data_IF_123354283290
#
_entry.id   IF_123354283290
#
_cell.length_a   1.000
_cell.length_b   1.000
_cell.length_c   1.000
_cell.angle_alpha   90.00
_cell.angle_beta   90.00
_cell.angle_gamma   90.00
#
_symmetry.space_group_name_H-M   'P 1'
#
loop_
_entity.id
_entity.type
_entity.pdbx_description
1 polymer ?
#
# COMPACT_ATOMS: atom_id res chain seq x y z
N UNK A 1 32.10 45.88 7.78
CA UNK A 1 31.49 45.56 8.38
C UNK A 1 30.42 44.37 8.40
N UNK A 2 30.77 43.43 8.36
CA UNK A 2 29.64 42.29 7.64
C UNK A 2 29.20 41.98 9.15
N UNK A 3 27.46 42.09 9.07
CA UNK A 3 27.04 41.57 10.18
C UNK A 3 26.06 39.98 9.74
N UNK A 4 26.65 39.02 10.67
CA UNK A 4 26.68 37.56 10.71
C UNK A 4 25.34 37.69 11.27
N UNK A 5 24.54 37.69 11.36
CA UNK A 5 23.24 36.79 11.99
C UNK A 5 23.10 35.18 11.80
N UNK A 6 22.86 34.93 13.28
CA UNK A 6 22.66 33.65 14.02
C UNK A 6 21.70 33.77 14.40
N UNK A 7 20.87 32.89 13.43
CA UNK A 7 19.63 32.42 13.50
C UNK A 7 19.86 31.10 14.57
N UNK A 8 19.29 31.29 16.29
CA UNK A 8 19.42 29.99 17.07
C UNK A 8 18.59 29.89 16.86
N UNK A 9 17.78 28.69 16.27
CA UNK A 9 16.66 28.08 16.66
C UNK A 9 16.63 27.32 17.53
N UNK A 10 15.99 26.99 18.61
CA UNK A 10 15.85 26.65 19.97
C UNK A 10 14.93 25.37 19.71
N UNK A 11 15.47 24.50 19.66
CA UNK A 11 15.37 22.85 20.12
C UNK A 11 14.96 22.78 20.88
N UNK A 12 13.25 22.55 20.89
CA UNK A 12 12.02 21.82 21.32
C UNK A 12 12.13 20.58 21.17
N UNK A 13 12.76 19.84 22.13
CA UNK A 13 12.22 18.52 22.30
C UNK A 13 11.12 18.14 22.55
N UNK A 14 9.98 18.42 21.53
CA UNK A 14 9.02 17.34 21.43
C UNK A 14 9.28 15.98 21.92
N UNK A 15 9.28 15.44 22.89
CA UNK A 15 8.89 14.15 23.12
C UNK A 15 7.87 13.59 22.52
N UNK A 16 8.28 12.89 21.01
CA UNK A 16 7.28 12.54 20.45
C UNK A 16 6.47 11.06 21.33
N UNK A 17 5.63 11.56 21.85
CA UNK A 17 4.73 10.56 22.24
C UNK A 17 4.31 9.56 21.53
N UNK A 18 5.22 8.26 21.18
CA UNK A 18 4.05 7.34 20.25
C UNK A 18 3.04 7.64 19.93
N UNK A 19 2.16 8.23 19.00
CA UNK A 19 0.25 7.98 19.25
C UNK A 19 0.93 6.27 18.73
N UNK A 20 0.01 5.79 20.28
CA UNK A 20 -0.10 4.47 19.81
C UNK A 20 -1.28 4.44 19.20
N UNK A 21 -0.76 3.89 17.84
CA UNK A 21 -1.88 3.63 16.57
C UNK A 21 -3.15 2.69 16.83
N UNK A 22 -4.09 2.98 17.11
CA UNK A 22 -4.73 2.27 17.58
C UNK A 22 -6.01 1.80 16.49
N UNK A 23 -5.93 2.26 15.30
CA UNK A 23 -6.73 1.69 14.28
C UNK A 23 -5.76 1.71 12.79
N UNK A 24 -6.06 0.66 11.58
CA UNK A 24 -4.90 0.44 10.92
C UNK A 24 -4.94 1.73 10.13
N UNK A 25 -3.66 2.04 9.34
CA UNK A 25 -3.74 3.32 8.06
C UNK A 25 -4.33 3.13 7.15
N UNK A 26 -5.19 4.17 6.87
CA UNK A 26 -6.05 4.49 5.84
C UNK A 26 -5.43 5.87 5.41
N UNK A 27 -4.89 6.65 5.72
CA UNK A 27 -3.97 7.64 4.94
C UNK A 27 -2.07 7.28 3.96
N UNK A 28 -2.80 7.57 2.51
CA UNK A 28 -1.47 7.76 2.16
C UNK A 28 -0.90 8.84 1.26
N UNK A 29 0.68 8.71 1.63
CA UNK A 29 0.73 10.50 0.89
C UNK A 29 0.04 11.49 0.72
N UNK A 30 -0.82 12.04 1.67
CA UNK A 30 -1.76 12.91 1.59
C UNK A 30 -3.08 12.70 1.76
N UNK A 31 -3.43 11.35 0.85
CA UNK A 31 -4.73 11.15 0.37
C UNK A 31 -5.78 9.70 1.58
N UNK A 32 -6.90 9.85 2.10
CA UNK A 32 -6.99 8.68 2.58
C UNK A 32 -8.48 7.78 2.04
N UNK A 33 -8.35 6.71 2.44
CA UNK A 33 -9.29 5.68 1.77
C UNK A 33 -10.73 5.78 1.56
N UNK A 34 -11.18 6.28 0.78
CA UNK A 34 -12.88 7.57 0.70
C UNK A 34 -12.39 8.13 -0.05
N UNK A 35 -11.48 8.73 -0.16
CA UNK A 35 -11.17 10.19 -0.77
C UNK A 35 -11.18 10.18 -2.76
N UNK A 36 -11.44 11.18 -3.29
CA UNK A 36 -11.53 10.90 -4.51
C UNK A 36 -10.20 11.16 -5.41
N UNK A 37 -9.85 10.78 -6.35
CA UNK A 37 -9.56 11.26 -7.52
C UNK A 37 -8.95 12.20 -7.92
N UNK A 38 -10.23 13.35 -7.54
CA UNK A 38 -9.69 14.88 -7.57
C UNK A 38 -8.78 15.21 -6.57
N UNK A 39 -9.29 15.22 -5.28
CA UNK A 39 -8.45 15.40 -4.28
C UNK A 39 -7.14 15.16 -4.34
N UNK A 40 -6.55 13.72 -5.14
CA UNK A 40 -5.07 13.35 -5.24
C UNK A 40 -4.35 14.34 -5.88
N UNK A 41 -5.24 15.02 -7.27
CA UNK A 41 -4.16 15.67 -8.18
C UNK A 41 -4.37 17.26 -7.06
N UNK A 42 -4.76 17.68 -6.01
CA UNK A 42 -4.47 18.55 -5.35
C UNK A 42 -3.20 18.91 -4.50
N UNK A 43 -2.80 17.70 -4.55
CA UNK A 43 -1.90 17.22 -3.86
C UNK A 43 -0.51 17.31 -4.57
N UNK A 44 0.42 18.35 -4.08
CA UNK A 44 1.23 18.82 -4.53
C UNK A 44 2.19 17.88 -5.05
N UNK A 45 2.47 17.59 -6.15
CA UNK A 45 3.69 16.29 -6.61
C UNK A 45 3.71 15.48 -6.74
N UNK A 46 1.93 15.08 -7.20
CA UNK A 46 0.89 13.84 -7.25
C UNK A 46 0.76 14.07 -8.92
N UNK A 47 0.13 14.96 -9.21
CA UNK A 47 0.57 15.07 -10.77
C UNK A 47 1.19 14.48 -11.62
N UNK A 48 1.20 13.61 -12.48
CA UNK A 48 1.49 12.47 -12.92
C UNK A 48 0.40 11.51 -14.41
N UNK A 49 1.24 10.62 -14.49
CA UNK A 49 0.93 9.30 -15.58
C UNK A 49 -0.12 8.22 -14.67
N UNK A 50 -1.61 8.28 -14.58
CA UNK A 50 -2.38 7.41 -14.53
C UNK A 50 -2.35 6.98 -15.43
N UNK A 51 -2.29 5.42 -14.80
CA UNK A 51 -2.23 3.62 -16.23
C UNK A 51 -4.19 3.48 -15.31
N UNK A 52 -4.28 3.24 -16.85
CA UNK A 52 -5.94 2.53 -16.85
C UNK A 52 -5.09 0.69 -16.83
N UNK A 53 -5.83 -0.29 -15.41
CA UNK A 53 -5.31 -1.29 -15.96
C UNK A 53 -5.98 -2.07 -16.80
N UNK A 54 -5.96 -2.36 -18.05
CA UNK A 54 -6.64 -3.24 -18.71
C UNK A 54 -6.48 -4.74 -17.89
N UNK A 55 -7.61 -5.64 -17.77
CA UNK A 55 -6.94 -6.97 -17.81
C UNK A 55 -7.29 -7.64 -19.80
N UNK A 56 -6.63 -8.55 -19.99
CA UNK A 56 -6.89 -8.90 -20.98
C UNK A 56 -7.42 -10.62 -21.32
N UNK A 57 -8.12 -10.38 -21.98
CA UNK A 57 -9.58 -11.95 -21.68
C UNK A 57 -9.92 -12.11 -22.98
N UNK A 58 -9.29 -12.74 -23.80
CA UNK A 58 -9.02 -13.06 -25.25
C UNK A 58 -9.19 -11.80 -26.16
N UNK A 59 -10.23 -11.29 -26.74
CA UNK A 59 -10.25 -10.42 -28.30
C UNK A 59 -10.44 -9.08 -27.73
N UNK A 60 -11.18 -8.92 -26.57
CA UNK A 60 -11.96 -7.48 -25.53
C UNK A 60 -10.98 -7.03 -24.34
N UNK A 61 -10.90 -5.81 -24.86
CA UNK A 61 -10.23 -4.98 -23.47
C UNK A 61 -11.10 -5.10 -22.32
N UNK A 62 -10.76 -5.83 -21.54
CA UNK A 62 -11.82 -5.53 -20.23
C UNK A 62 -10.83 -4.37 -19.36
N UNK A 63 -11.88 -3.22 -19.02
CA UNK A 63 -10.67 -1.73 -18.90
C UNK A 63 -11.50 -2.00 -16.89
N UNK A 64 -10.46 -2.34 -15.96
CA UNK A 64 -10.93 -3.32 -14.69
C UNK A 64 -10.62 -2.17 -13.45
N UNK A 65 -9.59 -1.52 -13.34
CA UNK A 65 -9.18 -0.51 -12.18
C UNK A 65 -8.41 1.06 -12.54
N UNK A 66 -8.65 2.12 -12.05
CA UNK A 66 -8.01 2.95 -12.15
C UNK A 66 -7.35 2.90 -11.24
N UNK A 67 -5.74 3.08 -11.66
CA UNK A 67 -4.92 2.98 -10.51
C UNK A 67 -3.83 4.51 -10.86
N UNK A 68 -2.90 5.25 -9.92
CA UNK A 68 -1.43 5.86 -10.28
C UNK A 68 -0.62 4.87 -9.33
N UNK A 69 0.43 4.76 -10.30
CA UNK A 69 1.04 3.91 -10.01
C UNK A 69 2.52 4.48 -10.09
N UNK A 70 3.38 4.71 -8.77
CA UNK A 70 4.39 5.58 -8.57
C UNK A 70 5.49 4.25 -8.07
N UNK A 71 7.07 4.72 -9.21
CA UNK A 71 7.79 4.06 -9.19
C UNK A 71 9.25 4.70 -7.98
N UNK A 72 10.23 3.58 -7.27
CA UNK A 72 11.08 3.95 -6.65
C UNK A 72 10.82 5.11 -5.42
N UNK A 73 9.60 4.70 -4.93
CA UNK A 73 9.23 5.82 -3.66
C UNK A 73 9.40 4.89 -2.69
N UNK A 74 9.93 6.03 -1.68
CA UNK A 74 10.55 5.84 0.08
C UNK A 74 9.06 6.15 0.60
N UNK A 75 8.32 5.09 1.71
CA UNK A 75 7.57 5.05 2.26
C UNK A 75 7.86 4.22 3.08
N UNK A 76 6.95 4.50 4.48
CA UNK A 76 7.00 3.74 6.12
C UNK A 76 8.64 3.87 6.25
N UNK A 77 9.22 3.91 5.80
CA UNK A 77 11.19 3.83 6.04
C UNK A 77 11.85 2.72 4.73
N UNK A 78 10.82 2.58 3.92
CA UNK A 78 11.46 1.46 2.83
C UNK A 78 11.07 1.92 1.89
N UNK A 79 11.97 1.57 1.10
CA UNK A 79 12.15 1.54 -0.61
C UNK A 79 11.11 0.51 -1.74
N UNK A 80 10.68 0.91 -2.14
CA UNK A 80 9.78 0.53 -2.78
C UNK A 80 9.80 0.63 -3.90
N UNK A 81 9.28 -0.47 -4.92
CA UNK A 81 9.57 -0.91 -6.34
C UNK A 81 8.14 -0.54 -7.74
N UNK A 82 7.24 -0.81 -6.83
CA UNK A 82 5.95 -0.04 -7.10
C UNK A 82 4.95 0.42 -5.84
N UNK A 83 4.50 1.20 -5.94
CA UNK A 83 3.38 1.85 -5.48
C UNK A 83 2.32 2.01 -6.01
N UNK A 84 0.87 1.25 -5.89
CA UNK A 84 0.19 1.90 -6.71
C UNK A 84 -1.33 1.77 -5.80
N UNK A 85 -1.36 3.22 -6.09
CA UNK A 85 -3.18 3.57 -5.70
C UNK A 85 -4.60 3.44 -6.45
N UNK A 86 -5.19 2.72 -5.82
CA UNK A 86 -6.27 2.21 -6.66
C UNK A 86 -7.38 2.77 -6.43
N UNK A 87 -8.72 3.28 -7.37
CA UNK A 87 -9.51 4.02 -7.79
C UNK A 87 -10.38 3.15 -8.21
N UNK A 88 -11.83 3.08 -7.87
CA UNK A 88 -12.91 2.85 -8.31
C UNK A 88 -13.47 3.58 -9.41
N UNK A 89 -14.18 2.89 -10.92
CA UNK A 89 -14.75 4.23 -11.98
C UNK A 89 -14.84 4.85 -12.03
N UNK A 90 -15.82 5.52 -10.78
CA UNK A 90 -16.56 6.68 -10.01
C UNK A 90 -15.30 7.40 -9.32
N UNK A 91 -14.12 7.09 -9.22
CA UNK A 91 -12.65 8.04 -8.80
C UNK A 91 -12.77 7.66 -7.02
N UNK A 92 -13.18 6.68 -6.59
CA UNK A 92 -12.94 6.59 -4.88
C UNK A 92 -11.95 5.49 -5.07
N UNK A 93 -10.88 6.31 -3.99
CA UNK A 93 -9.66 5.37 -3.60
C UNK A 93 -10.11 4.54 -2.80
N UNK A 94 -9.89 3.45 -2.83
CA UNK A 94 -10.24 2.11 -2.03
C UNK A 94 -9.01 1.38 -1.47
N UNK A 95 -7.69 1.28 -2.43
CA UNK A 95 -6.96 0.35 -1.79
C UNK A 95 -5.59 1.04 -2.49
N UNK A 96 -4.66 0.68 -1.71
CA UNK A 96 -3.25 0.91 -2.04
C UNK A 96 -2.34 -0.83 -1.94
N UNK A 97 -1.48 -0.95 -3.02
CA UNK A 97 -0.53 -2.18 -2.99
C UNK A 97 1.09 -1.33 -3.00
N UNK A 98 1.76 -1.80 -2.50
CA UNK A 98 3.33 -1.44 -2.43
C UNK A 98 3.99 -3.03 -2.62
N UNK A 99 4.71 -3.44 -3.58
CA UNK A 99 5.33 -4.41 -3.72
C UNK A 99 6.75 -4.11 -4.25
N UNK A 100 7.95 -5.14 -3.88
CA UNK A 100 9.15 -5.07 -4.86
C UNK A 100 10.02 -6.57 -4.87
N UNK A 101 10.16 -6.71 -5.79
CA UNK A 101 10.31 -8.26 -6.73
C UNK A 101 12.04 -8.15 -5.73
N UNK A 102 12.18 -9.42 -5.71
CA UNK A 102 13.85 -10.08 -5.24
C UNK A 102 13.98 -11.23 -6.32
N UNK A 103 15.31 -11.36 -6.66
CA UNK A 103 15.45 -12.82 -7.77
C UNK A 103 15.93 -14.07 -6.53
N UNK A 104 15.95 -13.68 -5.29
CA UNK A 104 16.14 -14.91 -4.51
C UNK A 104 14.94 -14.93 -3.37
N UNK A 105 14.79 -15.90 -2.48
CA UNK A 105 14.16 -16.25 -1.45
C UNK A 105 15.05 -15.83 -0.06
N UNK A 106 16.56 -16.08 -0.44
CA UNK A 106 17.38 -15.67 0.88
C UNK A 106 17.36 -13.55 0.74
N UNK A 107 17.13 -13.29 -0.49
CA UNK A 107 16.96 -11.57 -0.13
C UNK A 107 15.41 -10.91 0.27
N UNK A 108 14.47 -11.81 -0.29
CA UNK A 108 13.03 -11.69 -0.02
C UNK A 108 12.67 -12.14 1.59
N UNK A 109 13.05 -12.99 2.08
CA UNK A 109 12.71 -13.73 3.64
C UNK A 109 12.87 -12.21 4.37
N UNK A 110 14.38 -11.86 4.18
CA UNK A 110 14.85 -10.53 5.43
C UNK A 110 13.59 -9.75 5.41
N UNK A 111 13.34 -9.23 4.30
CA UNK A 111 12.75 -8.20 3.53
C UNK A 111 11.02 -8.16 4.10
N UNK A 112 10.76 -9.33 4.21
CA UNK A 112 9.65 -10.10 4.51
C UNK A 112 9.46 -9.84 5.91
N UNK A 113 10.25 -10.36 6.50
CA UNK A 113 10.10 -10.77 8.29
C UNK A 113 10.33 -9.32 8.89
N UNK A 114 11.31 -8.54 8.36
CA UNK A 114 11.51 -7.42 9.06
C UNK A 114 10.38 -6.51 9.09
N UNK A 115 10.01 -6.77 7.49
CA UNK A 115 8.10 -5.75 7.60
C UNK A 115 7.07 -6.51 8.41
N UNK A 116 6.91 -7.47 8.85
CA UNK A 116 6.49 -8.13 9.59
C UNK A 116 6.57 -7.86 11.18
N UNK A 117 8.13 -8.18 11.66
CA UNK A 117 8.01 -7.42 12.67
C UNK A 117 7.94 -5.74 13.13
N UNK A 118 7.98 -5.18 11.55
CA UNK A 118 7.03 -4.07 12.00
C UNK A 118 5.71 -3.91 11.87
N UNK A 119 5.20 -4.21 10.97
CA UNK A 119 3.47 -4.57 11.30
C UNK A 119 3.11 -4.75 12.49
N UNK A 120 4.15 -5.71 13.19
CA UNK A 120 3.57 -6.82 14.59
C UNK A 120 3.56 -6.01 15.41
N UNK A 121 4.71 -5.01 15.62
CA UNK A 121 4.52 -3.78 16.42
C UNK A 121 3.69 -2.89 16.31
N UNK A 122 3.24 -2.71 15.47
CA UNK A 122 2.41 -1.44 15.33
C UNK A 122 0.89 -1.91 15.77
N UNK A 123 0.93 -3.51 15.10
CA UNK A 123 -0.50 -3.37 15.26
C UNK A 123 -1.15 -4.70 15.93
N UNK A 124 -0.29 -5.89 16.21
CA UNK A 124 0.06 -7.09 16.77
C UNK A 124 -0.80 -7.32 17.80
N UNK A 125 -0.75 -6.20 18.50
CA UNK A 125 -1.22 -5.99 19.97
C UNK A 125 -2.41 -4.87 20.33
N UNK A 126 -2.66 -4.51 19.11
CA UNK A 126 -3.42 -3.37 19.39
C UNK A 126 -5.01 -4.07 19.77
N UNK A 127 -6.07 -3.65 20.49
CA UNK A 127 -7.04 -4.12 20.83
C UNK A 127 -8.26 -3.45 19.54
N UNK A 128 -8.90 -4.72 19.15
CA UNK A 128 -9.58 -4.92 17.96
C UNK A 128 -9.36 -4.70 16.91
N UNK A 129 -7.70 -4.86 16.82
CA UNK A 129 -6.84 -5.37 15.67
C UNK A 129 -7.31 -7.33 16.15
N UNK A 130 -7.28 -7.84 14.54
CA UNK A 130 -7.12 -9.36 14.43
C UNK A 130 -6.33 -9.90 13.56
N UNK A 131 -5.68 -10.45 14.06
CA UNK A 131 -4.28 -10.88 12.90
C UNK A 131 -4.37 -12.61 12.24
N UNK A 132 -4.07 -12.97 11.70
CA UNK A 132 -4.32 -14.13 10.58
C UNK A 132 -3.51 -14.54 10.21
N UNK A 133 -2.89 -15.93 10.08
CA UNK A 133 -1.44 -15.87 9.08
C UNK A 133 -2.69 -16.71 7.97
N UNK A 134 -1.69 -16.84 7.05
CA UNK A 134 -2.16 -17.53 5.53
C UNK A 134 -1.29 -18.17 4.81
N UNK A 135 -1.30 -19.57 4.48
CA UNK A 135 -0.39 -20.21 3.61
C UNK A 135 -1.26 -20.33 1.87
N UNK A 136 -0.76 -20.30 1.52
CA UNK A 136 -1.56 -20.99 -0.07
C UNK A 136 -1.05 -22.28 0.35
N UNK A 137 -2.63 -23.25 -0.65
CA UNK A 137 -2.51 -24.79 -0.45
C UNK A 137 -1.36 -25.23 -1.52
N UNK A 138 -0.53 -24.19 -2.41
CA UNK A 138 0.47 -24.82 -3.22
C UNK A 138 2.00 -24.91 -2.45
N UNK A 139 1.82 -23.39 -1.11
CA UNK A 139 2.67 -23.24 -0.33
C UNK A 139 3.91 -22.38 -0.72
N UNK A 140 3.20 -21.48 -1.85
CA UNK A 140 4.06 -20.77 -2.72
C UNK A 140 3.66 -19.14 -2.12
N UNK A 141 2.77 -18.68 -1.45
CA UNK A 141 2.80 -17.80 -0.84
C UNK A 141 2.23 -17.82 0.59
N UNK A 142 2.57 -17.05 1.36
CA UNK A 142 2.72 -16.99 2.51
C UNK A 142 1.72 -15.38 3.08
N UNK A 143 1.19 -15.08 4.07
CA UNK A 143 0.84 -13.72 4.22
C UNK A 143 0.10 -13.43 5.87
N UNK A 144 0.57 -12.53 6.17
CA UNK A 144 -0.30 -11.73 7.46
C UNK A 144 -0.84 -10.55 7.63
N UNK A 145 -2.54 -11.13 7.67
CA UNK A 145 -3.53 -9.85 7.76
C UNK A 145 -3.91 -9.20 9.12
N UNK A 146 -3.75 -8.55 8.90
CA UNK A 146 -4.40 -7.15 9.97
C UNK A 146 -5.68 -6.69 9.78
N UNK A 147 -6.61 -6.97 10.81
CA UNK A 147 -8.39 -6.61 10.37
C UNK A 147 -8.28 -5.68 11.34
N UNK A 148 -8.56 -4.50 11.32
CA UNK A 148 -9.13 -3.31 12.24
C UNK A 148 -10.58 -3.13 12.47
N UNK A 149 -11.46 -2.60 13.10
CA UNK A 149 -12.59 -1.72 13.20
C UNK A 149 -12.93 -1.22 11.56
N UNK A 150 -14.17 -1.48 11.64
CA UNK A 150 -15.07 -0.30 10.35
C UNK A 150 -14.24 -0.82 9.19
N UNK A 151 -13.52 -2.18 8.99
CA UNK A 151 -13.13 -3.67 7.61
C UNK A 151 -12.66 -2.75 7.23
N UNK A 152 -11.36 -2.05 7.72
CA UNK A 152 -9.88 -1.56 7.80
C UNK A 152 -9.17 -2.85 7.73
N UNK A 153 -8.18 -2.84 6.76
CA UNK A 153 -7.40 -4.24 6.58
C UNK A 153 -5.76 -4.06 5.97
N UNK A 154 -4.91 -4.35 6.63
CA UNK A 154 -3.58 -4.08 5.97
C UNK A 154 -3.06 -5.77 5.44
N UNK A 155 -2.64 -6.38 4.56
CA UNK A 155 -2.07 -7.52 4.39
C UNK A 155 -0.71 -7.47 3.85
N UNK A 156 0.18 -7.95 4.77
CA UNK A 156 1.86 -8.35 3.91
C UNK A 156 1.87 -9.55 3.57
N UNK A 157 2.56 -10.12 2.24
CA UNK A 157 2.65 -11.28 1.80
C UNK A 157 4.06 -11.12 1.21
N UNK A 158 4.52 -12.97 1.19
CA UNK A 158 5.46 -13.31 0.60
C UNK A 158 5.12 -14.17 -0.33
N UNK A 159 5.15 -13.79 -1.99
CA UNK A 159 4.98 -14.88 -3.15
C UNK A 159 5.92 -14.94 -4.10
N UNK A 160 5.91 -15.84 -4.86
CA UNK A 160 6.99 -16.42 -6.13
C UNK A 160 5.62 -16.68 -6.81
N UNK A 161 6.23 -15.33 -7.92
CA UNK A 161 5.03 -14.98 -8.73
C UNK A 161 6.13 -14.36 -10.38
N UNK A 162 5.07 -14.59 -11.16
CA UNK A 162 5.63 -13.99 -12.72
C UNK A 162 5.85 -12.26 -12.87
N UNK A 163 7.01 -11.91 -13.22
CA UNK A 163 6.97 -10.75 -13.77
C UNK A 163 6.05 -10.62 -14.67
N UNK A 164 5.79 -9.31 -15.53
CA UNK A 164 5.69 -8.74 -16.67
C UNK A 164 6.74 -8.89 -18.02
N UNK A 165 7.70 -9.39 -17.60
CA UNK A 165 8.85 -9.80 -18.33
C UNK A 165 8.78 -11.82 -18.81
N UNK A 166 7.94 -12.84 -17.74
CA UNK A 166 7.89 -14.04 -17.86
C UNK A 166 8.90 -14.12 -16.82
N UNK A 167 9.97 -13.47 -15.89
CA UNK A 167 10.71 -13.99 -15.37
C UNK A 167 9.79 -14.36 -13.65
N UNK A 168 10.46 -15.37 -12.99
CA UNK A 168 9.81 -15.66 -12.00
C UNK A 168 10.28 -14.49 -10.85
N UNK A 169 9.85 -14.00 -9.99
CA UNK A 169 10.32 -13.42 -8.98
C UNK A 169 9.83 -13.79 -7.42
N UNK A 170 10.42 -13.51 -6.23
CA UNK A 170 9.55 -13.47 -4.86
C UNK A 170 9.53 -12.12 -4.62
N UNK A 171 7.98 -11.62 -4.51
CA UNK A 171 7.49 -10.49 -4.31
C UNK A 171 7.02 -10.06 -2.49
N UNK A 172 7.83 -9.15 -1.63
CA UNK A 172 7.24 -8.62 -1.13
C UNK A 172 6.11 -7.59 -1.38
N UNK A 173 5.02 -8.02 -0.65
CA UNK A 173 3.94 -6.89 -1.14
C UNK A 173 2.85 -6.43 0.17
N UNK A 174 2.95 -5.46 0.48
CA UNK A 174 2.05 -4.53 1.59
C UNK A 174 0.89 -3.95 0.85
N UNK A 175 -0.27 -4.45 1.33
CA UNK A 175 -1.81 -3.61 0.52
C UNK A 175 -2.35 -3.19 2.21
N UNK A 176 -3.13 -2.17 1.40
CA UNK A 176 -4.08 -2.00 2.38
C UNK A 176 -5.51 -1.64 1.77
N UNK A 177 -6.76 -1.92 2.63
CA UNK A 177 -7.94 -1.25 1.92
C UNK A 177 -8.71 -1.16 3.00
N UNK A 178 -10.44 -0.53 2.26
CA UNK A 178 -11.36 -0.80 3.60
C UNK A 178 -12.28 -1.73 2.83
N UNK A 179 -12.70 -2.61 3.13
CA UNK A 179 -13.71 -3.95 2.70
C UNK A 179 -14.91 -3.25 2.14
N UNK A 180 -15.63 -2.11 2.51
CA UNK A 180 -17.02 -1.55 2.19
C UNK A 180 -16.62 -1.18 0.71
N UNK A 181 -15.13 0.01 0.86
CA UNK A 181 -15.23 0.69 -0.22
C UNK A 181 -14.27 -0.33 -1.51
N UNK A 182 -13.92 -1.47 -0.97
CA UNK A 182 -13.52 -2.41 -2.36
C UNK A 182 -14.65 -3.30 -2.62
N UNK A 183 -15.39 -3.22 -2.03
CA UNK A 183 -16.42 -4.10 -2.55
C UNK A 183 -17.31 -3.28 -3.56
N UNK A 184 -17.30 -2.14 -2.91
CA UNK A 184 -18.35 -1.03 -3.86
C UNK A 184 -17.64 -0.96 -5.16
N UNK A 185 -16.08 -0.60 -4.84
CA UNK A 185 -15.47 -0.62 -6.06
C UNK A 185 -15.53 -1.67 -7.08
N UNK A 186 -15.45 -2.91 -6.58
CA UNK A 186 -15.92 -4.18 -7.50
C UNK A 186 -16.78 -4.09 -8.17
N UNK A 187 -18.06 -4.09 -7.47
CA UNK A 187 -19.30 -3.95 -8.18
C UNK A 187 -19.59 -2.59 -9.43
N UNK A 188 -19.13 -1.33 -9.22
CA UNK A 188 -18.68 -0.64 -9.88
C UNK A 188 -18.24 -1.12 -11.40
N UNK A 189 -17.01 -1.85 -10.76
CA UNK A 189 -16.55 -2.26 -12.03
C UNK A 189 -16.75 -3.28 -12.90
N UNK A 190 -18.07 -4.37 -11.88
CA UNK A 190 -18.81 -5.33 -12.64
C UNK A 190 -19.89 -4.73 -13.34
N UNK A 191 -20.53 -3.54 -13.66
CA UNK A 191 -21.31 -2.46 -13.75
C UNK A 191 -21.11 -1.75 -15.20
N UNK A 192 -19.77 -1.13 -15.28
CA UNK A 192 -19.07 -0.79 -16.45
C UNK A 192 -18.52 -1.80 -17.45
N UNK A 193 -18.64 -2.88 -17.14
CA UNK A 193 -18.24 -3.88 -17.84
C UNK A 193 -19.55 -4.55 -19.04
#
# INVERSE_FOLDING_TARGET
MRRTVILLAALAVTAIAASAQTEIQDRFLGLELGQTYGEMLEIPGFGGRSRDSCRRDGIERVYVEQFKRLRDIRFGGREWGNFNMYFSPGGTFYMVSMNRGYGTPGEAEPEYTSLLADLDSKYGRVKDIRREEGLSADGTRRSVTYTGSYGAVCTVSLERSEAVNNSLYWFVTLTYWREDLKAAAQEEIIREM
#
